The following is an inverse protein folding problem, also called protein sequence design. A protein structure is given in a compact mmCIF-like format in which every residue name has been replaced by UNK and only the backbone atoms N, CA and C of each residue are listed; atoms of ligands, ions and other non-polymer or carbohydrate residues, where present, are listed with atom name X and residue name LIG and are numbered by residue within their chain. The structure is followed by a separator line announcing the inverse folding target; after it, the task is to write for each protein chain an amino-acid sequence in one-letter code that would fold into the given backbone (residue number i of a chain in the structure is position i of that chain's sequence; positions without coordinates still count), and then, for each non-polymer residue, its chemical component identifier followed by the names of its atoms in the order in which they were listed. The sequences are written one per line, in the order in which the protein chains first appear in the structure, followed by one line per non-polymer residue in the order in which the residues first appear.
data_IF_601167894976
#
_entry.id   IF_601167894976
#
_cell.length_a   1.000
_cell.length_b   1.000
_cell.length_c   1.000
_cell.angle_alpha   90.00
_cell.angle_beta   90.00
_cell.angle_gamma   90.00
#
_symmetry.space_group_name_H-M   'P 1'
#
loop_
_entity.id
_entity.type
_entity.pdbx_description
1 polymer ?
#
# COMPACT_ATOMS: atom_id res chain seq x y z
N UNK A 1 21.68 21.21 12.89
CA UNK A 1 20.15 21.43 13.41
C UNK A 1 19.50 21.73 14.40
N UNK A 2 18.95 22.36 14.85
CA UNK A 2 18.22 22.83 15.62
C UNK A 2 17.22 22.00 16.76
N UNK A 3 17.15 22.45 18.30
CA UNK A 3 16.81 21.05 19.15
C UNK A 3 15.12 20.92 18.91
N UNK A 4 14.48 21.92 18.16
CA UNK A 4 12.94 22.22 17.95
C UNK A 4 12.95 21.26 16.56
N UNK A 5 13.77 20.94 15.89
CA UNK A 5 13.84 19.99 14.25
C UNK A 5 14.14 18.27 14.77
N UNK A 6 15.21 18.53 15.92
CA UNK A 6 15.46 17.17 16.59
C UNK A 6 13.64 16.65 17.19
N UNK A 7 13.48 17.36 17.45
CA UNK A 7 11.94 17.09 18.99
C UNK A 7 10.76 16.80 17.90
N UNK A 8 11.18 17.43 16.33
CA UNK A 8 10.05 17.51 15.36
C UNK A 8 10.05 16.11 14.83
N UNK A 9 11.48 16.05 14.32
CA UNK A 9 11.61 14.34 13.87
C UNK A 9 11.25 13.33 15.01
N UNK A 10 11.49 13.45 16.10
CA UNK A 10 11.26 12.17 17.15
C UNK A 10 9.91 11.68 17.15
N UNK A 11 9.01 13.03 17.60
CA UNK A 11 7.40 13.03 17.01
C UNK A 11 7.06 12.81 15.97
N UNK A 12 7.66 12.83 15.05
CA UNK A 12 7.29 12.60 13.80
C UNK A 12 7.62 10.62 13.18
N UNK A 13 9.03 9.80 14.14
CA UNK A 13 9.07 8.83 13.91
C UNK A 13 7.95 8.25 14.88
N UNK A 14 7.69 8.79 16.00
CA UNK A 14 6.90 8.00 16.93
C UNK A 14 5.89 7.53 15.98
N UNK A 15 4.95 8.80 15.81
CA UNK A 15 3.98 8.64 14.98
C UNK A 15 3.74 7.46 13.65
N UNK A 16 4.56 7.24 13.18
CA UNK A 16 4.69 6.44 12.21
C UNK A 16 5.01 4.98 12.69
N UNK A 17 5.58 4.33 13.52
CA UNK A 17 5.37 3.69 14.39
C UNK A 17 4.37 3.03 14.64
N UNK A 18 3.18 4.12 15.90
CA UNK A 18 1.91 4.09 15.93
C UNK A 18 1.03 3.30 14.80
N UNK A 19 1.49 4.28 13.38
CA UNK A 19 0.24 3.91 12.46
C UNK A 19 0.78 2.33 11.91
N UNK A 20 2.34 2.46 11.55
CA UNK A 20 2.57 0.67 11.52
C UNK A 20 2.27 -0.42 12.69
N UNK A 21 2.08 0.03 14.00
CA UNK A 21 1.70 -1.14 15.02
C UNK A 21 0.19 -1.18 14.42
N UNK A 22 -1.08 -0.33 14.43
CA UNK A 22 -2.22 -0.29 13.91
C UNK A 22 -2.40 -1.08 12.37
N UNK A 23 -1.50 -0.37 11.36
CA UNK A 23 -2.20 -1.10 10.30
C UNK A 23 -1.72 -2.69 10.36
N UNK A 24 -0.44 -2.90 11.02
CA UNK A 24 -0.53 -4.77 11.47
C UNK A 24 -1.05 -5.28 12.37
N UNK A 25 -1.68 -4.97 13.09
CA UNK A 25 -2.81 -5.49 13.75
C UNK A 25 -3.63 -5.32 12.86
N UNK A 26 -4.73 -4.16 12.04
CA UNK A 26 -5.60 -4.72 11.43
C UNK A 26 -5.77 -5.38 10.42
N UNK A 27 -4.11 -5.77 9.65
CA UNK A 27 -4.08 -6.65 8.58
C UNK A 27 -4.27 -7.90 9.58
N UNK A 28 -3.93 -8.07 10.39
CA UNK A 28 -3.97 -9.68 11.18
C UNK A 28 -4.88 -10.19 11.92
N UNK A 29 -5.54 -9.17 12.57
CA UNK A 29 -7.27 -9.12 13.17
C UNK A 29 -8.67 -9.70 12.47
N UNK A 30 -8.36 -10.27 11.01
CA UNK A 30 -9.73 -10.98 10.41
C UNK A 30 -10.62 -9.92 10.44
N UNK A 31 -10.76 -8.79 10.00
CA UNK A 31 -12.55 -7.96 9.43
C UNK A 31 -12.33 -6.32 10.66
N UNK A 32 -11.48 -5.96 10.82
CA UNK A 32 -11.24 -4.88 11.56
C UNK A 32 -10.56 -3.93 10.62
N UNK A 33 -12.14 -2.97 10.30
CA UNK A 33 -11.52 -1.34 9.52
C UNK A 33 -11.15 -0.50 10.70
N UNK A 34 -9.98 0.42 9.55
CA UNK A 34 -9.62 1.37 10.67
C UNK A 34 -9.79 2.97 10.22
N UNK A 35 -9.95 3.84 10.64
CA UNK A 35 -9.95 5.45 9.88
C UNK A 35 -8.52 5.34 8.77
N UNK A 36 -9.01 5.86 8.19
CA UNK A 36 -7.85 6.57 7.13
C UNK A 36 -6.41 7.59 7.77
N UNK A 37 -5.36 7.01 7.99
CA UNK A 37 -4.50 7.94 8.92
C UNK A 37 -4.34 9.06 7.97
N UNK A 38 -4.52 9.47 7.09
CA UNK A 38 -4.39 10.60 6.19
C UNK A 38 -5.88 11.55 7.09
N UNK A 39 -6.69 10.68 7.73
CA UNK A 39 -7.70 11.53 8.29
C UNK A 39 -7.58 12.01 9.50
N UNK A 40 -6.66 11.64 10.37
CA UNK A 40 -5.97 11.39 11.59
C UNK A 40 -5.08 12.42 11.85
N UNK A 41 -4.22 12.41 10.84
CA UNK A 41 -2.55 12.72 10.67
C UNK A 41 -2.58 13.86 9.55
N UNK A 42 -2.91 14.93 9.52
CA UNK A 42 -2.93 15.79 8.06
C UNK A 42 -1.81 15.84 7.01
N UNK A 43 -0.74 15.65 7.91
CA UNK A 43 0.81 15.92 7.72
C UNK A 43 1.15 14.43 6.81
N UNK A 44 0.61 13.39 6.94
CA UNK A 44 0.68 12.15 6.55
C UNK A 44 1.32 12.41 4.72
N UNK A 45 2.09 11.89 4.31
CA UNK A 45 2.29 11.88 2.89
C UNK A 45 2.29 10.24 2.37
N UNK A 46 2.58 10.60 1.25
CA UNK A 46 3.00 9.03 0.52
C UNK A 46 4.51 8.89 0.97
N UNK A 47 4.86 9.41 1.32
CA UNK A 47 7.01 8.97 1.77
C UNK A 47 6.56 8.60 3.12
N UNK A 48 5.65 9.16 3.89
CA UNK A 48 5.59 8.61 5.23
C UNK A 48 4.59 7.07 4.89
N UNK A 49 4.14 6.95 4.38
CA UNK A 49 3.61 5.40 4.01
C UNK A 49 4.03 4.30 3.56
N UNK A 50 5.15 4.61 3.24
CA UNK A 50 6.41 4.04 2.33
C UNK A 50 7.04 3.67 3.36
N UNK A 51 7.56 4.92 4.80
CA UNK A 51 8.28 4.40 5.83
C UNK A 51 7.10 3.24 6.76
N UNK A 52 6.08 3.45 6.73
CA UNK A 52 4.76 2.37 7.60
C UNK A 52 5.26 1.37 6.65
N UNK A 53 5.12 0.68 5.72
CA UNK A 53 5.20 -0.29 4.50
C UNK A 53 6.53 -0.72 4.59
N UNK A 54 7.91 -0.03 4.84
CA UNK A 54 9.14 -0.43 5.28
C UNK A 54 9.05 -1.57 6.95
N UNK A 55 8.31 -0.74 7.96
CA UNK A 55 7.93 -1.09 9.31
C UNK A 55 7.58 -2.33 9.28
N UNK A 56 6.22 -2.22 8.74
CA UNK A 56 5.27 -3.65 8.83
C UNK A 56 5.73 -4.50 7.76
N UNK A 57 6.52 -4.37 6.83
CA UNK A 57 7.83 -5.41 6.52
C UNK A 57 8.46 -6.22 7.55
N UNK A 58 9.00 -5.19 8.42
CA UNK A 58 10.26 -5.93 9.41
C UNK A 58 9.47 -6.89 10.23
N UNK A 59 8.15 -6.05 10.91
CA UNK A 59 7.35 -6.71 11.36
C UNK A 59 6.91 -8.12 11.43
N UNK A 60 6.49 -8.34 9.65
CA UNK A 60 6.65 -9.68 8.88
C UNK A 60 7.67 -10.47 9.03
N UNK A 61 8.55 -10.19 8.90
CA UNK A 61 9.78 -10.82 8.67
C UNK A 61 10.39 -11.09 10.00
N UNK A 62 9.79 -10.32 11.23
CA UNK A 62 10.76 -11.24 12.37
C UNK A 62 9.30 -12.25 12.72
N UNK A 63 7.95 -12.21 12.60
CA UNK A 63 7.23 -13.19 12.38
C UNK A 63 8.07 -14.33 11.50
N UNK A 64 8.87 -14.26 10.74
CA UNK A 64 9.22 -15.60 10.02
C UNK A 64 8.80 -15.59 8.40
N UNK A 65 8.06 -14.35 8.17
CA UNK A 65 7.91 -14.13 6.43
C UNK A 65 9.06 -13.97 5.76
N UNK A 66 8.85 -15.00 4.63
CA UNK A 66 10.23 -14.72 3.40
C UNK A 66 10.03 -13.28 2.40
N UNK A 67 9.93 -12.45 1.90
CA UNK A 67 9.56 -11.51 1.14
C UNK A 67 10.17 -12.16 -0.02
N UNK A 68 9.70 -12.67 -1.09
CA UNK A 68 9.93 -12.83 -2.36
C UNK A 68 9.80 -11.77 -4.08
N UNK A 69 9.27 -10.98 -3.45
CA UNK A 69 9.11 -9.99 -4.63
C UNK A 69 8.49 -8.56 -4.00
N UNK A 70 7.69 -8.30 -4.88
CA UNK A 70 6.79 -6.99 -4.81
C UNK A 70 5.56 -7.24 -6.20
N UNK A 71 4.95 -6.26 -5.47
CA UNK A 71 3.28 -6.40 -6.12
C UNK A 71 3.15 -4.90 -6.68
N UNK A 72 3.07 -4.32 -8.19
CA UNK A 72 2.76 -3.02 -8.15
C UNK A 72 1.56 -3.10 -8.78
N UNK A 73 0.83 -1.72 -8.46
CA UNK A 73 -0.68 -1.68 -8.08
C UNK A 73 -0.78 0.05 -8.73
N UNK A 74 -2.34 0.09 -9.17
CA UNK A 74 -2.35 1.79 -10.35
C UNK A 74 -1.34 1.67 -11.22
N UNK A 75 -1.33 0.35 -11.85
CA UNK A 75 -0.59 0.56 -13.27
C UNK A 75 -1.55 0.94 -14.48
N UNK A 76 -2.61 0.99 -14.49
CA UNK A 76 -4.14 1.13 -14.90
C UNK A 76 -3.77 2.90 -15.15
N UNK A 77 -3.70 3.73 -15.85
CA UNK A 77 -3.22 5.23 -15.98
C UNK A 77 -4.66 5.83 -15.83
N UNK A 78 -5.59 5.26 -16.98
CA UNK A 78 -7.02 5.69 -16.55
C UNK A 78 -7.60 5.88 -15.05
N UNK A 79 -7.22 5.16 -14.48
CA UNK A 79 -8.17 5.30 -12.64
C UNK A 79 -6.91 6.26 -12.23
N UNK A 80 -5.82 7.17 -12.86
CA UNK A 80 -5.28 7.94 -11.85
C UNK A 80 -5.77 9.46 -11.68
N UNK A 81 -6.67 9.73 -12.50
CA UNK A 81 -7.26 10.46 -12.61
C UNK A 81 -8.63 10.69 -11.15
N UNK A 82 -9.18 9.44 -11.51
CA UNK A 82 -10.41 8.92 -10.49
C UNK A 82 -9.97 9.12 -9.18
N UNK A 83 -8.75 8.25 -8.55
CA UNK A 83 -7.99 7.72 -7.73
C UNK A 83 -7.42 9.21 -7.03
N UNK A 84 -6.74 10.33 -7.77
CA UNK A 84 -5.78 10.95 -7.31
C UNK A 84 -4.58 10.76 -7.62
N UNK A 85 -4.19 9.57 -8.01
CA UNK A 85 -3.07 8.96 -7.91
C UNK A 85 -2.08 9.32 -9.46
N UNK A 86 -0.58 9.64 -9.09
CA UNK A 86 0.18 9.96 -10.43
C UNK A 86 1.42 9.21 -10.59
N UNK A 87 1.74 7.88 -9.82
CA UNK A 87 2.71 6.89 -10.13
C UNK A 87 1.89 5.55 -9.79
N UNK A 88 2.58 4.50 -10.04
CA UNK A 88 2.21 3.33 -9.81
C UNK A 88 2.44 3.36 -8.45
N UNK A 89 1.94 2.39 -7.62
CA UNK A 89 2.13 1.86 -6.05
C UNK A 89 2.91 0.30 -5.81
N UNK A 90 3.56 0.05 -4.99
CA UNK A 90 4.09 -1.19 -4.81
C UNK A 90 4.12 -1.64 -3.65
N UNK A 91 4.36 -2.84 -3.25
CA UNK A 91 4.07 -3.84 -1.91
C UNK A 91 4.49 -4.91 -2.03
N UNK A 92 4.99 -5.64 -1.05
CA UNK A 92 5.96 -6.51 -0.94
C UNK A 92 4.86 -7.91 -1.01
N UNK A 93 5.48 -8.73 -1.88
CA UNK A 93 4.61 -10.28 -1.64
C UNK A 93 5.77 -11.00 -0.53
N UNK A 94 4.69 -12.10 -0.03
CA UNK A 94 5.65 -12.94 0.39
C UNK A 94 5.41 -14.82 0.79
N UNK A 95 6.05 -15.24 0.93
CA UNK A 95 6.28 -16.65 0.87
C UNK A 95 5.01 -17.31 1.35
N UNK A 96 4.47 -17.08 2.73
CA UNK A 96 3.05 -17.16 2.77
C UNK A 96 1.84 -16.67 2.53
N UNK A 97 2.19 -15.92 1.71
CA UNK A 97 0.93 -15.02 0.89
C UNK A 97 0.95 -15.56 -0.34
N UNK A 98 1.80 -16.79 -1.02
CA UNK A 98 1.81 -17.03 -2.00
C UNK A 98 1.15 -18.45 -2.09
N UNK A 99 -0.14 -18.70 -2.75
CA UNK A 99 -0.98 -20.09 -2.70
C UNK A 99 -1.09 -20.90 -3.94
N UNK A 100 -0.95 -21.98 -3.67
CA UNK A 100 -1.45 -22.71 -5.07
C UNK A 100 -2.34 -22.37 -5.95
N UNK A 101 -2.38 -22.25 -7.16
CA UNK A 101 -4.00 -22.16 -7.33
C UNK A 101 -4.97 -23.37 -7.95
N UNK A 102 -4.35 -24.70 -7.74
CA UNK A 102 -4.95 -26.20 -7.51
C UNK A 102 -5.85 -26.10 -5.99
N UNK A 103 -5.30 -25.38 -4.35
CA UNK A 103 -5.58 -25.58 -3.37
C UNK A 103 -7.36 -23.95 -3.14
N UNK A 104 -7.73 -24.77 -2.49
CA UNK A 104 -8.75 -23.29 -2.65
C UNK A 104 -8.52 -23.10 -1.45
N UNK A 105 -8.36 -21.50 -1.52
CA UNK A 105 -8.08 -20.27 -0.40
C UNK A 105 -9.30 -20.28 0.21
N UNK A 106 -9.15 -20.62 2.02
CA UNK A 106 -10.06 -19.62 2.34
C UNK A 106 -10.53 -18.18 2.37
N UNK A 107 -11.34 -17.63 2.77
CA UNK A 107 -11.89 -16.17 2.51
C UNK A 107 -12.15 -15.33 3.74
N UNK A 108 -12.57 -16.44 4.69
CA UNK A 108 -12.72 -15.81 6.12
C UNK A 108 -11.50 -14.96 6.72
N UNK A 109 -10.64 -15.35 6.72
CA UNK A 109 -9.70 -14.46 7.30
C UNK A 109 -9.53 -13.10 6.23
N UNK A 110 -9.74 -12.74 5.20
CA UNK A 110 -9.85 -11.40 4.62
C UNK A 110 -10.69 -10.38 4.94
N UNK A 111 -10.45 -9.33 4.75
CA UNK A 111 -11.51 -7.85 5.06
C UNK A 111 -11.77 -7.69 3.86
N UNK A 112 -13.15 -7.67 3.13
CA UNK A 112 -13.97 -7.27 2.20
C UNK A 112 -13.21 -7.80 0.84
N UNK A 113 -12.67 -9.06 0.17
CA UNK A 113 -11.55 -9.43 -0.67
C UNK A 113 -12.60 -9.31 -1.93
N UNK A 114 -11.38 -8.98 -2.99
CA UNK A 114 -11.58 -8.76 -3.96
C UNK A 114 -10.69 -9.33 -4.72
N UNK A 115 -11.10 -9.99 -6.23
CA UNK A 115 -10.01 -10.85 -6.60
C UNK A 115 -9.77 -9.89 -7.54
N UNK A 116 -8.45 -9.64 -8.17
CA UNK A 116 -7.91 -9.10 -9.42
C UNK A 116 -6.62 -10.05 -10.60
N UNK A 117 -7.02 -10.35 -11.71
CA UNK A 117 -6.25 -10.97 -12.27
C UNK A 117 -5.01 -10.30 -12.65
N UNK A 118 -3.71 -11.06 -12.46
CA UNK A 118 -2.38 -10.04 -12.78
C UNK A 118 -1.42 -10.97 -13.76
N UNK A 119 -0.45 -10.15 -14.01
CA UNK A 119 0.65 -11.20 -14.58
C UNK A 119 1.94 -10.60 -13.42
N UNK A 120 2.18 -12.35 -13.87
CA UNK A 120 3.75 -12.79 -13.12
C UNK A 120 4.90 -12.36 -13.65
N UNK A 121 5.54 -12.16 -13.12
CA UNK A 121 7.38 -12.06 -13.61
C UNK A 121 7.90 -12.63 -12.73
N UNK A 122 8.50 -13.84 -13.19
CA UNK A 122 10.19 -14.35 -12.20
C UNK A 122 11.34 -13.65 -12.67
N UNK A 123 12.53 -13.36 -11.96
CA UNK A 123 13.53 -12.61 -12.47
C UNK A 123 14.79 -14.01 -12.32
N UNK A 124 15.62 -13.82 -13.55
CA UNK A 124 17.03 -14.56 -13.09
C UNK A 124 17.99 -13.76 -12.52
N UNK A 125 17.27 -12.09 -12.83
CA UNK A 125 18.64 -11.12 -11.95
C UNK A 125 18.03 -10.29 -11.94
N UNK A 126 18.34 -9.33 -10.94
CA UNK A 126 17.61 -7.52 -10.72
C UNK A 126 17.72 -6.90 -11.30
N UNK A 127 16.28 -6.34 -11.74
CA UNK A 127 16.81 -5.05 -12.74
C UNK A 127 17.21 -3.89 -12.13
N UNK A 128 17.95 -3.58 -12.86
CA UNK A 128 18.51 -1.82 -12.57
C UNK A 128 18.08 -0.62 -13.15
N UNK A 129 17.69 0.37 -12.56
CA UNK A 129 17.23 1.66 -12.62
C UNK A 129 17.89 1.92 -14.24
N UNK A 130 17.15 2.67 -15.23
CA UNK A 130 17.74 2.86 -16.65
C UNK A 130 18.04 2.08 -17.60
N UNK A 131 17.42 0.59 -17.20
CA UNK A 131 17.87 -0.38 -18.13
C UNK A 131 17.02 0.01 -19.18
N UNK A 132 17.32 -0.45 -20.79
CA UNK A 132 16.87 -0.62 -21.99
C UNK A 132 15.64 -1.44 -21.89
N UNK A 133 14.75 -2.27 -22.34
CA UNK A 133 13.56 -2.86 -22.50
C UNK A 133 14.28 -4.27 -22.89
N UNK A 134 15.14 -4.14 -23.95
CA UNK A 134 15.86 -5.10 -24.04
C UNK A 134 16.83 -5.94 -22.33
N UNK A 135 17.90 -5.20 -21.99
CA UNK A 135 18.00 -5.64 -21.04
C UNK A 135 17.08 -5.80 -19.97
N UNK A 136 16.14 -5.32 -19.78
CA UNK A 136 15.29 -5.50 -18.91
C UNK A 136 14.36 -6.77 -19.02
N UNK A 137 14.34 -7.45 -20.19
CA UNK A 137 13.29 -8.29 -20.40
C UNK A 137 14.49 -9.52 -20.64
N UNK A 138 15.89 -9.56 -20.68
CA UNK A 138 16.87 -10.40 -20.05
C UNK A 138 17.03 -10.72 -18.53
N UNK A 139 16.35 -9.93 -17.41
CA UNK A 139 16.26 -10.31 -16.66
C UNK A 139 15.06 -11.17 -16.13
N UNK A 140 14.37 -11.13 -17.08
CA UNK A 140 13.17 -12.27 -16.98
C UNK A 140 12.95 -13.61 -17.12
N UNK A 141 12.76 -14.69 -16.45
CA UNK A 141 12.89 -16.24 -16.43
C UNK A 141 11.66 -16.30 -16.67
N UNK A 142 10.92 -16.02 -16.49
CA UNK A 142 9.20 -16.87 -16.76
C UNK A 142 8.31 -15.74 -16.53
N UNK A 143 7.17 -16.02 -17.22
CA UNK A 143 6.29 -14.82 -17.27
C UNK A 143 4.75 -15.82 -17.06
N UNK A 144 3.96 -15.57 -15.98
CA UNK A 144 2.69 -16.39 -16.03
C UNK A 144 1.32 -15.21 -15.37
N UNK A 145 0.32 -15.90 -15.55
CA UNK A 145 -0.94 -15.59 -14.70
C UNK A 145 -0.85 -15.77 -13.72
N UNK A 146 -1.77 -14.84 -12.54
CA UNK A 146 -1.83 -15.26 -11.39
C UNK A 146 -3.08 -14.38 -11.38
N UNK A 147 -3.79 -14.25 -10.00
CA UNK A 147 -4.38 -13.45 -9.22
C UNK A 147 -3.97 -12.94 -8.14
N UNK A 148 -4.61 -11.43 -7.98
CA UNK A 148 -4.28 -10.98 -6.08
C UNK A 148 -5.51 -10.96 -5.27
N UNK A 149 -5.91 -11.31 -4.30
CA UNK A 149 -6.45 -11.54 -3.55
C UNK A 149 -6.49 -10.37 -2.61
N UNK A 150 -7.01 -9.15 -3.20
CA UNK A 150 -6.54 -7.83 -2.27
C UNK A 150 -7.52 -7.73 -1.49
N UNK A 151 -6.97 -7.30 -0.52
CA UNK A 151 -8.54 -6.67 1.01
C UNK A 151 -7.48 -4.97 1.25
N UNK A 152 -8.81 -4.34 2.22
CA UNK A 152 -8.41 -3.00 2.71
C UNK A 152 -8.92 -3.17 4.24
N UNK A 153 -7.88 -2.46 4.97
CA UNK A 153 -8.37 -1.90 6.34
C UNK A 153 -8.81 -0.59 6.48
N UNK A 154 -9.41 -0.13 5.41
CA UNK A 154 -10.20 0.78 5.03
C UNK A 154 -11.27 0.72 4.80
N UNK A 155 -12.70 1.01 5.23
CA UNK A 155 -14.10 0.82 4.54
C UNK A 155 -13.76 1.45 2.99
N UNK A 156 -14.60 0.68 2.21
CA UNK A 156 -14.68 0.81 0.67
C UNK A 156 -15.08 2.21 0.32
N UNK A 157 -16.07 2.67 1.02
CA UNK A 157 -16.08 4.51 1.07
C UNK A 157 -15.25 5.67 1.06
N UNK A 158 -14.14 4.66 1.21
CA UNK A 158 -12.58 5.68 1.10
C UNK A 158 -12.32 5.83 0.01
N UNK A 159 -12.61 4.67 -0.76
CA UNK A 159 -12.06 4.53 -2.33
C UNK A 159 -12.84 5.00 -3.37
N UNK A 160 -14.26 5.18 -2.67
CA UNK A 160 -15.86 5.41 -3.81
C UNK A 160 -15.48 7.53 -3.91
N UNK A 161 -15.22 7.57 -4.83
CA UNK A 161 -15.55 9.31 -5.84
C UNK A 161 -16.65 10.05 -4.00
N UNK A 162 -17.32 9.64 -4.02
CA UNK A 162 -18.27 10.08 -2.36
C UNK A 162 -17.29 11.05 -2.16
N UNK A 163 -16.61 9.91 -1.43
CA UNK A 163 -15.23 10.69 -0.26
C UNK A 163 -14.64 12.01 -0.19
N UNK A 164 -13.94 12.10 -1.67
CA UNK A 164 -13.63 12.87 -2.42
C UNK A 164 -14.17 14.25 -2.59
N UNK A 165 -15.35 14.38 -2.99
CA UNK A 165 -16.63 14.96 -3.09
C UNK A 165 -16.45 16.10 -1.79
N UNK A 166 -16.63 14.78 -0.87
CA UNK A 166 -17.34 15.59 0.74
C UNK A 166 -15.75 16.56 0.70
N UNK A 167 -15.05 16.11 1.21
CA UNK A 167 -13.40 16.37 1.55
C UNK A 167 -12.92 17.62 0.65
N UNK A 168 -13.13 18.00 -0.69
CA UNK A 168 -13.25 19.04 -1.94
C UNK A 168 -14.63 20.18 -0.75
N UNK A 169 -15.42 19.88 -0.79
CA UNK A 169 -16.48 20.55 -0.79
C UNK A 169 -16.63 20.87 0.82
N UNK A 170 -15.52 20.20 1.65
CA UNK A 170 -15.46 20.81 2.92
C UNK A 170 -14.07 21.64 3.15
N UNK A 171 -13.30 21.95 2.08
CA UNK A 171 -12.14 22.72 2.10
C UNK A 171 -12.84 23.92 1.49
N UNK A 172 -13.67 23.98 0.21
CA UNK A 172 -13.93 25.06 -0.42
C UNK A 172 -14.90 25.58 0.52
N UNK A 173 -15.89 25.00 1.51
CA UNK A 173 -16.80 25.78 2.45
C UNK A 173 -15.76 26.71 3.59
N UNK A 174 -14.52 25.46 4.23
CA UNK A 174 -13.40 26.04 4.72
C UNK A 174 -12.72 27.92 4.17
N UNK A 175 -12.38 27.43 3.22
CA UNK A 175 -11.56 28.39 2.37
C UNK A 175 -12.95 30.08 1.76
N UNK A 176 -13.85 29.74 2.22
CA UNK A 176 -15.17 30.54 2.29
C UNK A 176 -15.72 31.30 3.36
N UNK A 177 -14.99 31.18 4.65
CA UNK A 177 -15.03 32.00 5.52
C UNK A 177 -14.11 32.22 6.45
N UNK A 178 -13.78 33.68 5.29
CA UNK A 178 -12.88 34.63 6.03
C UNK A 178 -13.21 35.83 5.13
N UNK A 179 -13.66 37.18 6.12
CA UNK A 179 -14.36 38.52 5.42
C UNK A 179 -12.69 38.95 4.92
#
# INVERSE_FOLDING_TARGET
MTEAAIAGAATKDATIREIADEAFTAFNSGGRHVLPFSTRYPAFSLNDAYHVTALVNNMRIAQGYKPLGRKIGFTNRRMWDEYGVRAPNWGYVYDRTMHDLAVPLPLAPFIEPKIEPEIMFGFVAAPSPGMDDAALLRCIAWVAHGFEVVQSIFPAEVFSGRHRRRQCNARRAAGRAAP
#
